data_IF_347957828353
#
_entry.id   IF_347957828353
#
_cell.length_a   1.000
_cell.length_b   1.000
_cell.length_c   1.000
_cell.angle_alpha   90.00
_cell.angle_beta   90.00
_cell.angle_gamma   90.00
#
_symmetry.space_group_name_H-M   'P 1'
#
loop_
_entity.id
_entity.type
_entity.pdbx_description
1 polymer ?
#
# COMPACT_ATOMS: atom_id res chain seq x y z
N UNK A 1 8.41 -19.62 -5.56
CA UNK A 1 7.26 -19.42 -4.19
C UNK A 1 6.55 -19.17 -5.77
N UNK A 2 5.26 -20.28 -5.66
CA UNK A 2 3.89 -19.94 -6.43
C UNK A 2 3.21 -18.68 -6.50
N UNK A 3 3.15 -17.36 -7.29
CA UNK A 3 2.30 -16.24 -6.28
C UNK A 3 1.03 -16.62 -6.09
N UNK A 4 0.68 -16.68 -4.88
CA UNK A 4 -1.12 -17.03 -4.74
C UNK A 4 -1.43 -15.78 -4.85
N UNK A 5 -2.85 -16.37 -6.27
CA UNK A 5 -3.57 -15.15 -6.68
C UNK A 5 -4.68 -14.79 -5.56
N UNK A 6 -4.22 -13.78 -4.98
CA UNK A 6 -4.74 -12.98 -3.76
C UNK A 6 -6.09 -11.97 -4.95
N UNK A 7 -5.90 -11.96 -6.13
CA UNK A 7 -7.11 -11.32 -6.52
C UNK A 7 -8.88 -11.67 -5.73
N UNK A 8 -8.54 -12.77 -5.00
CA UNK A 8 -10.48 -12.97 -4.26
C UNK A 8 -10.30 -12.36 -3.11
N UNK A 9 -9.16 -11.74 -2.65
CA UNK A 9 -9.41 -10.79 -1.69
C UNK A 9 -9.75 -9.35 -2.16
N UNK A 10 -9.46 -9.04 -3.21
CA UNK A 10 -10.14 -8.00 -3.80
C UNK A 10 -11.99 -8.50 -4.24
N UNK A 11 -12.39 -9.34 -4.56
CA UNK A 11 -13.77 -9.25 -4.65
C UNK A 11 -14.56 -10.08 -3.70
N UNK A 12 -13.47 -9.57 -2.45
CA UNK A 12 -14.63 -9.49 -0.96
C UNK A 12 -14.22 -7.88 -0.76
N UNK A 13 -13.96 -7.34 -1.56
CA UNK A 13 -14.06 -5.99 -0.81
C UNK A 13 -14.88 -4.73 -1.12
N UNK A 14 -16.42 -5.10 -0.87
CA UNK A 14 -17.51 -4.65 -1.96
C UNK A 14 -17.88 -3.33 -0.81
N UNK A 15 -18.43 -2.15 -1.35
CA UNK A 15 -19.03 -0.92 -0.76
C UNK A 15 -19.79 -1.61 -0.27
N UNK A 16 -20.14 -1.19 0.80
CA UNK A 16 -21.25 -1.02 2.31
C UNK A 16 -22.64 -0.50 1.49
N UNK A 17 -22.54 0.78 1.24
CA UNK A 17 -23.87 1.82 0.94
C UNK A 17 -23.77 2.08 -0.24
N UNK A 18 -22.59 1.95 -1.24
CA UNK A 18 -22.94 2.28 -2.55
C UNK A 18 -23.24 0.69 -3.47
N UNK A 19 -23.96 1.01 -4.85
CA UNK A 19 -24.26 -0.06 -5.54
C UNK A 19 -23.54 0.26 -6.79
N UNK A 20 -23.31 -0.63 -7.14
CA UNK A 20 -22.59 -0.57 -8.96
C UNK A 20 -23.54 -0.06 -9.50
N UNK A 21 -23.24 0.45 -10.82
CA UNK A 21 -23.99 1.16 -11.72
C UNK A 21 -23.53 -0.05 -12.97
N UNK A 22 -24.51 -1.19 -13.60
CA UNK A 22 -24.08 -2.51 -14.63
C UNK A 22 -25.13 -1.59 -15.81
N UNK A 23 -25.41 -0.81 -15.41
CA UNK A 23 -26.27 -0.28 -16.78
C UNK A 23 -25.60 0.59 -17.14
N UNK A 24 -25.11 0.52 -19.07
CA UNK A 24 -24.17 1.06 -19.83
C UNK A 24 -24.73 2.29 -19.86
N UNK A 25 -25.78 2.99 -20.23
CA UNK A 25 -26.52 4.13 -20.86
C UNK A 25 -26.16 4.80 -19.39
N UNK A 26 -26.81 4.74 -18.36
CA UNK A 26 -26.28 5.33 -17.12
C UNK A 26 -24.86 5.15 -16.29
N UNK A 27 -24.10 4.44 -17.00
CA UNK A 27 -22.85 4.68 -16.23
C UNK A 27 -22.28 5.81 -17.42
N UNK A 28 -22.33 6.01 -18.64
CA UNK A 28 -21.94 6.65 -19.80
C UNK A 28 -22.06 8.09 -19.78
N UNK A 29 -23.60 8.23 -18.74
CA UNK A 29 -24.16 9.43 -18.41
C UNK A 29 -23.26 9.96 -17.03
N UNK A 30 -22.98 9.11 -16.64
CA UNK A 30 -22.87 9.66 -14.70
C UNK A 30 -21.11 9.87 -15.38
N UNK A 31 -20.33 9.16 -16.25
CA UNK A 31 -18.80 9.29 -16.69
C UNK A 31 -19.02 10.85 -16.92
N UNK A 32 -19.67 11.21 -17.71
CA UNK A 32 -19.76 12.70 -18.48
C UNK A 32 -19.87 13.90 -17.43
N UNK A 33 -20.37 13.24 -15.90
CA UNK A 33 -20.85 14.53 -15.01
C UNK A 33 -19.90 14.55 -13.80
N UNK A 34 -18.59 13.77 -13.99
CA UNK A 34 -17.69 13.30 -13.38
C UNK A 34 -16.15 14.02 -13.12
N UNK A 35 -15.32 14.13 -12.38
CA UNK A 35 -14.41 14.84 -12.26
C UNK A 35 -14.19 16.47 -13.23
N UNK A 36 -15.20 16.89 -13.02
CA UNK A 36 -15.65 18.54 -13.94
C UNK A 36 -16.00 19.43 -12.66
N UNK A 37 -15.39 20.79 -13.13
CA UNK A 37 -15.42 21.75 -12.10
C UNK A 37 -16.49 22.51 -11.74
N UNK A 38 -17.97 21.42 -12.11
CA UNK A 38 -19.10 21.14 -11.53
C UNK A 38 -19.28 20.31 -10.15
N UNK A 39 -18.75 19.57 -10.35
CA UNK A 39 -17.96 18.33 -9.28
C UNK A 39 -17.59 18.94 -7.62
N UNK A 40 -18.56 18.43 -6.69
CA UNK A 40 -17.85 18.44 -5.44
C UNK A 40 -17.56 16.94 -4.76
N UNK A 41 -15.70 17.72 -4.69
CA UNK A 41 -14.93 16.61 -4.07
C UNK A 41 -15.40 16.09 -2.64
N UNK A 42 -15.39 14.84 -2.41
CA UNK A 42 -16.00 13.90 -1.25
C UNK A 42 -14.78 12.81 -0.64
N UNK A 43 -14.38 12.58 -1.33
CA UNK A 43 -12.96 11.30 -0.73
C UNK A 43 -12.12 11.01 -2.19
N UNK A 44 -10.52 10.64 -1.68
CA UNK A 44 -9.98 10.06 -3.16
C UNK A 44 -8.48 9.49 -2.17
N UNK A 45 -8.12 8.69 -3.70
CA UNK A 45 -7.29 7.64 -3.12
C UNK A 45 -6.70 7.78 -4.80
N UNK A 46 -4.97 7.73 -5.01
CA UNK A 46 -4.26 7.16 -5.71
C UNK A 46 -3.07 7.18 -5.52
N UNK A 47 -2.84 5.77 -6.75
CA UNK A 47 -1.41 5.15 -6.51
C UNK A 47 -1.20 4.92 -8.14
N UNK A 48 -0.36 4.33 -7.87
CA UNK A 48 0.90 4.34 -9.28
C UNK A 48 -0.58 3.42 -10.54
N UNK A 49 -0.93 2.82 -10.05
CA UNK A 49 -1.70 2.17 -11.22
C UNK A 49 -3.32 2.30 -11.24
N UNK A 50 -3.94 3.44 -10.36
CA UNK A 50 -5.17 3.39 -10.15
C UNK A 50 -6.10 4.65 -9.55
N UNK A 51 -6.92 5.22 -9.65
CA UNK A 51 -7.28 6.33 -8.37
C UNK A 51 -9.04 5.97 -8.41
N UNK A 52 -9.22 5.91 -7.10
CA UNK A 52 -10.86 6.10 -6.98
C UNK A 52 -10.59 7.10 -5.95
N UNK A 53 -12.44 8.35 -6.58
CA UNK A 53 -12.65 8.66 -5.97
C UNK A 53 -14.03 8.96 -5.70
N UNK A 54 -14.54 9.63 -4.52
CA UNK A 54 -15.59 9.80 -4.57
C UNK A 54 -16.55 11.28 -4.32
N UNK A 55 -17.32 12.05 -5.08
CA UNK A 55 -18.23 13.31 -5.51
C UNK A 55 -19.63 13.61 -5.21
N UNK A 56 -19.96 14.22 -5.13
CA UNK A 56 -21.01 14.68 -5.66
C UNK A 56 -21.60 15.81 -6.72
N UNK A 57 -21.80 14.72 -7.70
CA UNK A 57 -21.81 15.83 -9.06
C UNK A 57 -23.23 16.85 -9.51
N UNK A 58 -23.39 17.60 -10.15
CA UNK A 58 -23.81 18.87 -10.47
C UNK A 58 -25.60 18.70 -10.20
N UNK A 59 -25.98 17.29 -10.55
CA UNK A 59 -27.19 16.92 -10.16
C UNK A 59 -27.53 16.27 -8.84
N UNK A 60 -26.70 16.79 -7.63
CA UNK A 60 -26.77 16.51 -6.18
C UNK A 60 -26.22 14.64 -5.76
N UNK A 61 -26.45 13.79 -7.25
CA UNK A 61 -26.10 12.54 -7.16
C UNK A 61 -24.96 12.43 -6.27
N UNK A 62 -24.63 11.43 -5.42
CA UNK A 62 -22.98 11.02 -5.50
C UNK A 62 -22.59 9.95 -5.57
N UNK A 63 -21.53 9.95 -6.62
CA UNK A 63 -20.64 9.16 -7.65
C UNK A 63 -19.73 8.52 -6.55
N UNK A 64 -19.23 7.18 -6.63
CA UNK A 64 -18.06 6.64 -6.56
C UNK A 64 -17.62 6.54 -8.02
N UNK A 65 -16.20 6.15 -8.11
CA UNK A 65 -15.42 5.49 -9.50
C UNK A 65 -14.14 5.30 -9.65
N UNK A 66 -13.92 4.19 -10.08
CA UNK A 66 -12.11 4.22 -9.99
C UNK A 66 -12.01 4.47 -12.05
N UNK A 67 -10.69 5.08 -11.88
CA UNK A 67 -9.77 5.40 -13.12
C UNK A 67 -8.90 4.55 -13.31
N UNK A 68 -8.28 4.03 -13.96
CA UNK A 68 -6.77 3.94 -14.38
C UNK A 68 -5.51 4.89 -14.01
N UNK A 69 -4.54 4.66 -14.07
CA UNK A 69 -3.82 6.29 -14.15
C UNK A 69 -2.95 5.92 -14.82
N UNK A 70 -2.37 6.76 -15.82
CA UNK A 70 -1.37 6.57 -16.88
C UNK A 70 -0.35 7.74 -16.10
N UNK A 71 1.02 7.85 -17.29
CA UNK A 71 1.71 8.79 -17.03
C UNK A 71 2.22 9.41 -18.27
N UNK A 72 2.15 10.49 -18.28
CA UNK A 72 2.32 11.50 -19.68
C UNK A 72 3.50 11.18 -20.18
N UNK A 73 4.25 12.34 -21.24
CA UNK A 73 5.75 12.18 -21.97
C UNK A 73 6.39 13.45 -20.82
N UNK A 74 5.82 14.11 -19.63
CA UNK A 74 6.05 15.06 -18.91
C UNK A 74 6.42 14.27 -17.37
N UNK A 75 5.86 13.27 -17.07
CA UNK A 75 5.94 12.37 -15.48
C UNK A 75 4.36 12.62 -14.92
N UNK A 76 3.66 13.61 -15.86
CA UNK A 76 2.35 13.55 -14.76
C UNK A 76 1.37 12.49 -14.91
N UNK A 77 0.98 12.65 -13.64
CA UNK A 77 -0.36 11.52 -13.88
C UNK A 77 -1.68 11.56 -14.38
N UNK A 78 -2.26 11.39 -15.37
CA UNK A 78 -3.19 11.43 -16.28
C UNK A 78 -4.43 10.24 -15.93
N UNK A 79 -5.32 10.78 -15.13
CA UNK A 79 -6.43 9.80 -14.99
C UNK A 79 -6.87 9.34 -16.25
N UNK A 80 -7.45 8.21 -16.44
CA UNK A 80 -8.22 7.71 -17.51
C UNK A 80 -9.77 7.82 -17.66
N UNK A 81 -10.60 7.39 -18.50
CA UNK A 81 -11.90 7.23 -18.15
C UNK A 81 -12.87 6.56 -16.92
N UNK A 82 -12.79 6.97 -16.55
CA UNK A 82 -14.11 5.58 -15.28
C UNK A 82 -14.18 4.76 -15.78
N UNK A 83 -13.74 3.38 -15.44
CA UNK A 83 -13.93 2.07 -15.37
C UNK A 83 -14.45 1.35 -14.96
N UNK A 84 -15.21 2.06 -13.36
CA UNK A 84 -16.00 1.14 -12.90
C UNK A 84 -16.95 2.24 -12.07
N UNK A 85 -18.25 2.60 -11.63
CA UNK A 85 -18.99 3.86 -11.10
C UNK A 85 -19.70 2.30 -9.89
N UNK A 86 -19.91 3.58 -8.86
CA UNK A 86 -21.11 3.54 -8.19
C UNK A 86 -22.47 4.41 -7.61
N UNK A 87 -23.51 4.18 -7.47
CA UNK A 87 -24.01 5.45 -6.88
C UNK A 87 -24.55 5.08 -5.59
N UNK A 88 -24.37 6.08 -4.82
CA UNK A 88 -24.29 6.20 -3.46
C UNK A 88 -25.76 6.92 -2.93
N UNK A 89 -26.41 6.06 -1.94
CA UNK A 89 -28.00 6.38 -1.63
C UNK A 89 -27.88 7.70 -0.98
N UNK A 90 -28.77 8.55 -1.64
CA UNK A 90 -29.25 9.88 -0.87
C UNK A 90 -28.95 10.08 0.66
N UNK A 91 -28.69 10.93 1.31
CA UNK A 91 -28.46 10.80 2.43
C UNK A 91 -27.33 9.82 3.55
N UNK A 92 -27.00 8.94 2.68
CA UNK A 92 -25.50 8.11 3.02
C UNK A 92 -24.68 9.55 3.69
N UNK A 93 -24.11 9.30 5.53
CA UNK A 93 -23.35 10.26 5.82
C UNK A 93 -21.28 10.08 5.18
N UNK A 94 -20.88 10.51 4.88
CA UNK A 94 -19.72 11.70 4.55
C UNK A 94 -18.68 10.48 5.36
N UNK A 95 -18.60 10.02 6.20
CA UNK A 95 -17.74 9.16 6.54
C UNK A 95 -18.42 7.78 5.96
N UNK A 96 -19.32 7.40 5.68
CA UNK A 96 -19.66 6.05 4.73
C UNK A 96 -19.34 5.95 3.32
N UNK A 97 -19.13 7.39 3.05
CA UNK A 97 -18.68 7.74 1.44
C UNK A 97 -17.28 7.73 1.76
N UNK A 98 -16.74 8.08 2.56
CA UNK A 98 -15.28 7.86 2.65
C UNK A 98 -14.97 6.32 3.05
N UNK A 99 -15.74 5.46 3.97
CA UNK A 99 -14.97 4.12 4.20
C UNK A 99 -15.54 3.27 2.16
N UNK A 100 -16.18 3.71 1.79
CA UNK A 100 -16.49 2.74 0.47
C UNK A 100 -15.36 3.02 -0.46
N UNK A 101 -15.34 4.61 -0.55
CA UNK A 101 -14.17 4.99 -1.57
C UNK A 101 -12.83 4.19 -1.23
N UNK A 102 -12.31 4.35 -0.08
CA UNK A 102 -11.66 3.75 0.81
C UNK A 102 -11.21 1.91 0.31
N UNK A 103 -12.36 1.11 0.37
CA UNK A 103 -12.48 -0.19 0.47
C UNK A 103 -12.66 -0.43 -1.44
N UNK A 104 -13.28 0.39 -2.07
CA UNK A 104 -12.73 0.53 -3.90
C UNK A 104 -11.29 0.48 -3.85
N UNK A 105 -11.09 1.52 -3.13
CA UNK A 105 -9.39 1.80 -3.41
C UNK A 105 -8.45 0.58 -2.98
N UNK A 106 -8.92 0.05 -1.88
CA UNK A 106 -7.84 -1.11 -2.01
C UNK A 106 -8.29 -2.16 -2.62
N UNK A 107 -9.67 -2.95 -2.66
CA UNK A 107 -9.78 -3.28 -4.11
C UNK A 107 -9.18 -3.56 -5.55
N UNK A 108 -9.50 -2.08 -5.96
CA UNK A 108 -8.83 -1.98 -7.43
C UNK A 108 -7.15 -2.06 -6.79
N UNK A 109 -5.94 -1.53 -6.22
CA UNK A 109 -5.08 -1.48 -5.66
C UNK A 109 -4.39 -2.99 -5.53
N UNK A 110 -5.31 -4.22 -4.86
CA UNK A 110 -5.36 -5.65 -5.11
C UNK A 110 -5.74 -6.57 -6.40
N UNK A 111 -6.33 -5.33 -7.46
CA UNK A 111 -6.70 -5.90 -8.68
C UNK A 111 -5.13 -5.82 -9.77
N UNK A 112 -4.96 -4.46 -9.95
CA UNK A 112 -4.30 -3.64 -10.50
C UNK A 112 -2.76 -3.82 -10.18
N UNK A 113 -2.38 -4.83 -8.78
CA UNK A 113 -1.04 -4.95 -8.27
C UNK A 113 -0.22 -3.47 -7.85
N UNK A 114 -1.14 -2.44 -7.20
CA UNK A 114 -0.41 -1.48 -7.12
C UNK A 114 -0.18 -1.59 -5.55
N UNK A 115 -0.71 -2.22 -4.67
CA UNK A 115 -0.01 -2.86 -3.24
C UNK A 115 0.70 -3.46 -3.58
N UNK A 116 2.12 -2.90 -2.63
CA UNK A 116 3.43 -2.99 -2.80
C UNK A 116 3.54 -4.67 -1.57
N UNK A 117 2.77 -4.28 -0.26
CA UNK A 117 2.68 -5.45 0.25
C UNK A 117 1.50 -5.32 0.78
N UNK A 118 0.84 -6.61 1.07
CA UNK A 118 -0.46 -6.73 1.74
C UNK A 118 -0.39 -8.12 2.20
N UNK A 119 -1.31 -8.31 3.27
CA UNK A 119 -1.47 -9.68 3.82
C UNK A 119 -3.07 -10.03 4.51
N UNK A 120 -3.96 -11.26 4.96
CA UNK A 120 -5.26 -10.79 5.26
C UNK A 120 -5.57 -12.18 4.98
N UNK A 121 -7.22 -12.44 5.77
CA UNK A 121 -7.91 -13.55 5.59
C UNK A 121 -9.14 -13.13 5.42
N UNK A 122 -9.79 -13.65 4.37
CA UNK A 122 -11.71 -13.16 3.80
C UNK A 122 -11.43 -11.35 3.73
N UNK A 123 -12.62 -11.03 4.04
CA UNK A 123 -12.10 -9.68 4.26
C UNK A 123 -11.16 -8.56 4.76
N UNK A 124 -10.77 -9.37 6.29
CA UNK A 124 -9.96 -8.61 6.85
C UNK A 124 -8.23 -8.56 6.16
N UNK A 125 -8.37 -7.48 5.57
CA UNK A 125 -7.49 -7.22 4.81
C UNK A 125 -6.33 -6.17 5.70
N UNK A 126 -4.83 -5.82 4.98
CA UNK A 126 -4.06 -5.24 5.44
C UNK A 126 -3.20 -4.55 4.09
N UNK A 127 -2.93 -3.45 3.51
CA UNK A 127 -2.07 -3.16 2.84
C UNK A 127 -1.31 -1.93 2.60
N UNK A 128 -0.24 -2.32 2.43
CA UNK A 128 0.15 -0.71 2.16
C UNK A 128 0.54 -0.47 0.16
N UNK A 129 -0.03 0.96 0.02
CA UNK A 129 -0.11 1.00 -1.37
C UNK A 129 0.54 2.44 -1.67
N UNK A 130 1.56 2.62 -2.15
CA UNK A 130 2.79 3.41 -2.85
C UNK A 130 1.67 4.67 -3.05
N UNK A 131 2.19 5.92 -3.14
CA UNK A 131 1.29 7.30 -3.41
C UNK A 131 1.52 7.74 -4.72
N UNK A 132 1.15 9.13 -5.18
CA UNK A 132 1.62 9.37 -6.13
C UNK A 132 3.24 10.57 -5.85
N UNK A 133 3.15 10.71 -4.94
CA UNK A 133 4.11 11.52 -4.09
C UNK A 133 5.75 11.09 -4.50
N UNK A 134 5.78 9.72 -4.93
CA UNK A 134 6.82 9.09 -4.78
C UNK A 134 6.73 7.64 -3.89
N UNK A 135 7.98 7.14 -4.26
CA UNK A 135 8.11 5.57 -3.33
C UNK A 135 8.16 5.69 -2.08
N UNK A 136 8.33 7.05 -1.46
CA UNK A 136 8.63 7.36 0.05
C UNK A 136 6.97 7.41 0.82
N UNK A 137 6.04 8.38 0.02
CA UNK A 137 4.67 7.93 0.31
C UNK A 137 3.51 6.93 0.42
N UNK A 138 3.02 6.42 1.03
CA UNK A 138 2.38 5.11 1.26
C UNK A 138 0.97 5.21 2.15
N UNK A 139 -0.17 4.99 1.65
CA UNK A 139 -1.35 4.58 2.27
C UNK A 139 -0.68 3.32 2.93
N UNK A 140 -1.29 3.13 4.32
CA UNK A 140 -1.43 1.92 5.04
C UNK A 140 -3.03 1.67 4.60
N UNK A 141 -3.55 0.37 4.25
CA UNK A 141 -5.19 0.40 4.30
C UNK A 141 -5.31 -0.75 5.50
N UNK A 142 -6.71 -0.60 6.06
CA UNK A 142 -7.28 -1.67 6.96
C UNK A 142 -8.36 -2.16 7.06
N UNK A 143 -8.77 -3.56 6.71
CA UNK A 143 -10.35 -3.55 6.93
C UNK A 143 -10.55 -4.11 8.30
N UNK A 144 -11.37 -3.52 9.39
CA UNK A 144 -12.07 -3.87 10.68
C UNK A 144 -13.00 -5.03 11.02
N UNK A 145 -13.24 -5.64 11.97
CA UNK A 145 -14.13 -6.64 12.26
C UNK A 145 -15.53 -5.92 11.90
N UNK A 146 -15.59 -4.60 12.65
CA UNK A 146 -17.07 -4.15 12.07
C UNK A 146 -17.29 -3.66 10.38
N UNK A 147 -15.85 -4.12 9.73
CA UNK A 147 -15.81 -3.40 8.27
C UNK A 147 -15.65 -2.70 7.74
N UNK A 148 -15.19 -1.13 8.70
CA UNK A 148 -15.03 -0.01 8.71
C UNK A 148 -13.52 0.00 7.91
N UNK A 149 -13.16 1.10 7.67
CA UNK A 149 -11.84 1.32 7.42
C UNK A 149 -10.81 1.87 7.80
N UNK A 150 -9.77 1.37 8.03
CA UNK A 150 -8.56 2.36 8.65
C UNK A 150 -7.64 3.01 7.77
N UNK A 151 -7.06 3.96 7.64
CA UNK A 151 -6.26 4.83 6.78
C UNK A 151 -5.37 5.50 7.34
N UNK A 152 -3.97 5.36 7.34
CA UNK A 152 -2.80 6.00 7.74
C UNK A 152 -2.08 6.05 6.43
N UNK A 153 -1.50 7.23 6.25
CA UNK A 153 -0.87 8.07 5.68
C UNK A 153 0.64 8.43 6.28
N UNK A 154 1.89 7.59 5.66
CA UNK A 154 3.25 7.85 6.10
C UNK A 154 4.33 8.45 4.77
N UNK A 155 5.05 9.25 5.68
CA UNK A 155 5.64 9.79 4.41
C UNK A 155 7.27 9.18 4.30
N UNK A 156 7.16 8.23 5.08
CA UNK A 156 8.57 7.11 5.20
C UNK A 156 8.35 5.57 4.93
N UNK A 157 9.18 4.89 4.22
CA UNK A 157 9.06 3.46 4.03
C UNK A 157 8.92 2.84 5.53
N UNK A 158 9.78 3.34 6.44
CA UNK A 158 9.78 2.42 7.47
C UNK A 158 8.52 2.33 8.28
N UNK A 159 8.71 3.53 8.65
CA UNK A 159 6.79 3.75 9.68
C UNK A 159 6.12 3.31 8.78
N UNK A 160 6.18 3.06 7.00
CA UNK A 160 4.83 2.12 6.42
C UNK A 160 4.56 0.86 6.75
N UNK A 161 6.15 0.13 6.89
CA UNK A 161 5.97 -1.30 6.86
C UNK A 161 6.19 -1.69 8.61
N UNK A 162 6.76 -0.53 9.23
CA UNK A 162 6.26 -0.62 10.84
C UNK A 162 5.14 -0.65 11.41
N UNK A 163 4.07 0.06 10.41
CA UNK A 163 2.17 0.10 11.15
C UNK A 163 1.62 -1.01 10.29
N UNK A 164 2.24 -1.50 8.79
CA UNK A 164 1.95 -2.75 8.56
C UNK A 164 2.28 -3.54 9.12
N UNK A 165 3.02 -3.85 9.59
CA UNK A 165 3.39 -5.14 10.77
C UNK A 165 2.91 -5.09 12.14
N UNK A 166 2.87 -3.60 12.38
CA UNK A 166 1.73 -3.74 13.78
C UNK A 166 0.24 -4.06 13.32
N UNK A 167 -0.70 -3.29 12.41
CA UNK A 167 -1.92 -3.59 11.99
C UNK A 167 -1.96 -5.37 11.79
N UNK A 168 -0.79 -5.94 11.06
CA UNK A 168 -0.87 -7.63 10.75
C UNK A 168 -0.87 -8.72 12.10
N UNK A 169 -0.08 -7.68 13.27
CA UNK A 169 0.44 -8.67 13.91
C UNK A 169 -1.57 -7.90 15.06
N UNK A 170 -1.63 -7.19 14.92
CA UNK A 170 -3.34 -6.91 15.46
C UNK A 170 -4.20 -7.44 15.33
N UNK A 171 -4.16 -7.94 13.82
CA UNK A 171 -5.18 -8.61 13.09
C UNK A 171 -4.73 -10.22 13.54
N UNK A 172 -3.70 -10.83 13.57
CA UNK A 172 -3.42 -11.55 14.17
C UNK A 172 -3.41 -12.30 15.51
N UNK A 173 -3.38 -11.51 16.42
CA UNK A 173 -4.52 -11.44 17.79
C UNK A 173 -5.73 -11.99 17.83
N UNK A 174 -6.41 -11.45 16.83
CA UNK A 174 -8.01 -11.21 16.68
C UNK A 174 -8.16 -13.06 16.28
N UNK A 175 -7.40 -13.45 15.55
CA UNK A 175 -7.45 -15.16 15.19
C UNK A 175 -6.26 -16.33 16.22
N UNK A 176 -6.03 -15.13 17.51
CA UNK A 176 -5.23 -15.88 18.26
C UNK A 176 -6.07 -16.70 19.24
N UNK A 177 -5.33 -17.54 20.75
CA UNK A 177 -6.11 -18.22 21.58
C UNK A 177 -6.00 -17.21 23.12
N UNK A 178 -5.85 -15.87 23.33
CA UNK A 178 -5.90 -15.30 23.99
C UNK A 178 -7.40 -14.31 24.04
N UNK A 179 -7.08 -13.43 25.11
CA UNK A 179 -8.84 -12.51 25.52
C UNK A 179 -9.09 -11.39 24.27
N UNK A 180 -8.12 -11.36 23.75
CA UNK A 180 -8.47 -10.68 22.21
C UNK A 180 -8.97 -11.54 21.46
N UNK A 181 -8.72 -12.69 21.75
CA UNK A 181 -9.94 -13.52 20.36
C UNK A 181 -11.15 -13.65 21.06
N UNK A 182 -11.43 -13.81 22.27
CA UNK A 182 -12.53 -13.86 23.15
C UNK A 182 -13.51 -13.34 22.83
N UNK A 183 -12.62 -11.66 22.83
CA UNK A 183 -13.65 -10.65 22.54
C UNK A 183 -13.75 -10.20 21.04
N UNK A 184 -12.96 -10.80 20.37
CA UNK A 184 -13.11 -10.44 18.86
C UNK A 184 -14.43 -11.56 18.11
N UNK A 185 -15.49 -10.69 17.73
CA UNK A 185 -16.44 -11.02 16.75
C UNK A 185 -15.97 -11.81 15.56
N UNK A 186 -14.77 -12.01 15.48
CA UNK A 186 -13.79 -12.74 14.08
C UNK A 186 -14.30 -13.80 14.06
N UNK A 187 -15.42 -14.33 12.45
CA UNK A 187 -15.76 -15.55 11.98
C UNK A 187 -14.76 -16.61 12.18
N UNK A 188 -14.91 -17.91 12.59
CA UNK A 188 -14.24 -19.06 12.13
C UNK A 188 -13.66 -18.90 10.73
N UNK A 189 -12.11 -19.05 10.57
CA UNK A 189 -11.75 -19.72 8.96
C UNK A 189 -12.45 -20.50 8.54
N UNK A 190 -13.07 -20.90 7.39
CA UNK A 190 -13.33 -22.20 6.71
C UNK A 190 -12.37 -23.17 6.22
N UNK A 191 -12.38 -24.22 7.05
CA UNK A 191 -11.37 -25.22 6.69
C UNK A 191 -10.08 -24.73 7.47
N UNK A 192 -9.62 -24.52 8.45
CA UNK A 192 -8.36 -23.51 8.79
C UNK A 192 -8.50 -23.78 10.42
N UNK A 193 -7.78 -24.20 11.36
CA UNK A 193 -8.07 -23.40 12.65
C UNK A 193 -7.07 -21.64 13.03
N UNK A 194 -8.00 -21.14 13.68
CA UNK A 194 -7.89 -19.60 14.05
C UNK A 194 -6.68 -19.26 14.20
N UNK A 195 -5.72 -20.44 15.52
CA UNK A 195 -4.53 -20.35 15.71
C UNK A 195 -3.37 -20.36 14.85
N UNK A 196 -3.50 -21.18 13.35
CA UNK A 196 -3.34 -21.43 12.02
C UNK A 196 -2.87 -20.27 11.37
N UNK A 197 -3.98 -19.62 11.50
CA UNK A 197 -4.67 -17.93 10.91
C UNK A 197 -3.62 -17.09 11.12
N UNK A 198 -3.64 -17.27 12.94
CA UNK A 198 -2.68 -16.36 13.68
C UNK A 198 -1.45 -16.00 13.33
N UNK A 199 -1.03 -17.51 13.44
CA UNK A 199 0.94 -17.80 13.59
C UNK A 199 1.65 -17.37 11.68
N UNK A 200 0.50 -17.63 10.65
CA UNK A 200 0.69 -17.25 9.65
C UNK A 200 0.63 -15.83 9.41
N UNK A 201 -0.28 -15.07 10.18
CA UNK A 201 0.00 -13.95 9.83
C UNK A 201 1.02 -13.00 10.43
N UNK A 202 1.42 -13.94 12.04
CA UNK A 202 2.86 -12.91 12.63
C UNK A 202 3.91 -13.59 11.76
N UNK A 203 3.87 -14.49 11.20
CA UNK A 203 5.43 -14.86 10.18
C UNK A 203 4.72 -13.54 9.17
N UNK A 204 3.96 -12.90 8.47
CA UNK A 204 4.22 -12.02 7.32
C UNK A 204 4.64 -10.78 8.10
N UNK A 205 3.90 -10.43 9.24
CA UNK A 205 4.44 -9.20 9.80
C UNK A 205 6.20 -9.21 10.36
N UNK A 206 6.62 -10.21 10.76
CA UNK A 206 8.07 -10.69 10.70
C UNK A 206 8.83 -10.19 9.37
N UNK A 207 8.47 -10.81 8.64
CA UNK A 207 8.97 -10.92 6.87
C UNK A 207 8.69 -9.86 6.62
N UNK A 208 7.57 -9.26 6.85
CA UNK A 208 7.69 -7.61 5.88
C UNK A 208 8.54 -6.80 6.88
N UNK A 209 9.08 -6.49 8.27
CA UNK A 209 9.83 -6.05 8.80
C UNK A 209 11.08 -6.37 8.80
N UNK A 210 11.58 -8.19 8.45
CA UNK A 210 12.96 -8.19 8.59
C UNK A 210 13.34 -7.94 6.72
N UNK A 211 12.35 -7.90 5.81
CA UNK A 211 13.03 -7.69 4.87
C UNK A 211 13.11 -6.51 4.20
N UNK A 212 12.73 -5.23 5.05
CA UNK A 212 12.36 -3.80 4.89
C UNK A 212 13.75 -3.36 5.70
N UNK A 213 14.37 -3.93 6.94
CA UNK A 213 15.37 -3.61 7.69
C UNK A 213 16.65 -4.31 7.31
N UNK A 214 16.59 -5.60 6.28
CA UNK A 214 17.66 -5.85 5.17
C UNK A 214 17.81 -5.02 4.18
N UNK A 215 16.70 -4.64 3.32
CA UNK A 215 17.11 -3.52 2.51
C UNK A 215 17.40 -2.16 3.08
N UNK A 216 16.91 -1.45 3.77
CA UNK A 216 17.34 -0.51 4.61
C UNK A 216 18.92 -0.62 5.27
N UNK A 217 19.50 -1.53 5.57
CA UNK A 217 20.82 -1.60 6.15
C UNK A 217 21.76 -2.07 4.60
N UNK A 218 20.99 -2.65 3.62
CA UNK A 218 21.87 -3.04 2.85
C UNK A 218 21.98 -1.34 2.19
N UNK A 219 21.30 -0.94 1.60
CA UNK A 219 21.24 0.74 1.23
C UNK A 219 22.40 1.55 2.07
N UNK A 220 22.11 1.62 3.38
CA UNK A 220 23.12 2.35 4.33
C UNK A 220 24.97 1.64 3.95
N UNK A 221 25.05 0.41 4.59
CA UNK A 221 26.26 -0.44 3.75
C UNK A 221 26.95 -0.17 2.44
N UNK A 222 25.98 0.19 1.64
CA UNK A 222 26.46 0.99 0.60
C UNK A 222 26.66 2.30 0.20
N UNK A 223 25.91 2.95 0.74
CA UNK A 223 26.11 4.34 0.86
C UNK A 223 27.58 5.05 1.61
N UNK A 224 27.92 4.09 3.19
CA UNK A 224 28.82 3.83 3.63
C UNK A 224 30.21 4.17 3.26
N UNK A 225 30.37 3.52 1.67
CA UNK A 225 31.70 3.40 1.21
C UNK A 225 32.12 4.66 0.26
N UNK A 226 30.68 5.57 0.12
CA UNK A 226 31.04 6.63 -0.90
C UNK A 226 31.24 7.79 -0.19
N UNK A 227 30.96 7.43 1.41
CA UNK A 227 31.22 8.66 2.17
C UNK A 227 32.82 9.18 2.36
N UNK A 228 33.46 10.18 2.67
CA UNK A 228 34.86 10.31 3.31
C UNK A 228 34.36 9.91 4.89
N UNK A 229 35.27 8.50 4.86
CA UNK A 229 35.73 7.77 6.62
C UNK A 229 35.86 8.83 7.40
N UNK A 230 35.69 9.85 7.73
CA UNK A 230 36.22 10.62 9.19
C UNK A 230 35.67 9.96 10.22
N UNK A 231 34.44 9.78 9.73
CA UNK A 231 33.36 9.52 11.76
C UNK A 231 33.32 8.22 12.10
N UNK A 232 33.42 7.08 11.15
CA UNK A 232 33.24 6.10 12.00
C UNK A 232 34.02 4.80 11.50
N UNK A 233 35.21 4.40 11.84
CA UNK A 233 35.95 3.13 11.21
C UNK A 233 35.15 1.30 11.10
N UNK A 234 35.85 0.96 9.88
CA UNK A 234 34.33 0.17 10.33
C UNK A 234 34.86 -1.23 11.02
N UNK A 235 35.87 -1.23 11.83
CA UNK A 235 36.40 -1.97 12.82
C UNK A 235 34.91 -1.45 14.21
N UNK A 236 34.65 -0.19 14.03
CA UNK A 236 33.97 0.22 15.33
C UNK A 236 31.90 -0.58 14.45
N UNK A 237 32.19 0.17 13.21
CA UNK A 237 30.36 -0.55 13.07
C UNK A 237 30.18 -1.56 12.80
N UNK A 238 31.55 -2.94 13.09
CA UNK A 238 30.91 -4.56 12.85
C UNK A 238 30.53 -4.26 14.28
N UNK A 239 31.44 -3.63 15.21
CA UNK A 239 31.22 -4.32 16.94
C UNK A 239 29.88 -3.76 17.11
N UNK A 240 29.56 -2.88 16.39
CA UNK A 240 27.84 -2.26 16.83
C UNK A 240 27.40 -3.15 16.20
N UNK A 241 26.90 -3.67 15.15
CA UNK A 241 26.37 -4.81 14.60
C UNK A 241 26.68 -6.24 14.61
N UNK A 242 27.02 -6.28 15.91
CA UNK A 242 27.54 -7.61 16.14
C UNK A 242 28.21 -8.60 15.20
N UNK A 243 29.20 -8.23 14.27
CA UNK A 243 29.95 -9.07 13.25
C UNK A 243 31.19 -9.01 13.43
N UNK A 244 31.73 -8.87 12.92
CA UNK A 244 33.24 -9.42 12.25
C UNK A 244 33.78 -8.38 11.24
N UNK A 245 34.78 -8.02 11.05
CA UNK A 245 35.40 -7.37 10.03
C UNK A 245 35.56 -7.47 8.59
N UNK A 246 35.67 -9.03 9.03
CA UNK A 246 36.00 -9.74 7.44
C UNK A 246 34.59 -9.95 6.56
N UNK A 247 33.42 -10.22 7.57
CA UNK A 247 32.59 -10.07 7.16
C UNK A 247 31.55 -9.10 7.11
N UNK A 248 31.28 -7.95 7.71
CA UNK A 248 31.47 -7.04 7.52
C UNK A 248 32.22 -5.91 6.07
N UNK A 249 33.14 -6.45 5.43
CA UNK A 249 33.46 -5.90 4.47
C UNK A 249 33.21 -6.81 3.09
N UNK A 250 32.72 -7.62 3.20
CA UNK A 250 31.87 -8.29 2.41
C UNK A 250 30.62 -8.01 1.69
N UNK A 251 29.97 -7.85 3.45
CA UNK A 251 28.74 -7.62 2.97
C UNK A 251 28.25 -6.41 2.15
N UNK A 252 29.20 -5.30 2.53
CA UNK A 252 29.78 -3.75 2.50
C UNK A 252 29.59 -3.80 0.34
N UNK A 253 30.69 -5.05 -0.14
CA UNK A 253 30.94 -5.23 -0.98
C UNK A 253 30.14 -5.94 -1.95
N UNK A 254 29.33 -6.83 -1.53
CA UNK A 254 27.74 -7.74 -1.94
C UNK A 254 26.91 -6.67 -2.20
N UNK A 255 26.89 -5.28 -0.86
CA UNK A 255 25.79 -4.36 -1.19
C UNK A 255 26.57 -3.27 -2.48
N UNK A 256 27.60 -2.68 -2.89
CA UNK A 256 27.97 -2.42 -3.88
C UNK A 256 27.54 -2.19 -5.12
N UNK A 257 27.73 -3.96 -5.32
CA UNK A 257 27.82 -4.83 -6.58
C UNK A 257 25.87 -4.89 -6.61
N UNK A 258 25.12 -4.59 -5.91
CA UNK A 258 23.85 -4.34 -6.33
C UNK A 258 23.07 -3.25 -7.11
N UNK A 259 22.76 -4.19 -8.17
CA UNK A 259 22.46 -2.96 -9.37
C UNK A 259 21.56 -2.25 -9.25
N UNK A 260 20.14 -2.76 -8.32
CA UNK A 260 19.22 -1.95 -8.01
C UNK A 260 19.73 -0.76 -7.01
N UNK A 261 20.38 -0.78 -6.06
CA UNK A 261 20.89 -0.04 -4.99
C UNK A 261 22.00 1.26 -5.71
N UNK A 262 22.57 0.27 -6.39
CA UNK A 262 23.85 1.34 -7.35
C UNK A 262 23.34 2.36 -8.25
N UNK A 263 22.08 1.99 -8.98
CA UNK A 263 21.01 2.79 -9.67
C UNK A 263 20.82 3.84 -8.98
N UNK A 264 20.16 3.55 -7.93
CA UNK A 264 19.62 4.61 -6.49
C UNK A 264 20.18 5.75 -6.18
N UNK A 265 21.42 5.44 -5.80
CA UNK A 265 22.43 5.73 -5.31
C UNK A 265 23.43 6.41 -6.84
N UNK A 266 23.48 6.27 -7.84
CA UNK A 266 24.28 6.84 -8.62
C UNK A 266 23.10 8.01 -9.07
N UNK A 267 22.24 7.73 -9.15
CA UNK A 267 20.86 8.96 -9.53
C UNK A 267 20.65 9.79 -8.45
N UNK A 268 21.11 9.50 -6.93
CA UNK A 268 21.16 10.71 -5.81
C UNK A 268 22.82 11.40 -6.45
N UNK A 269 23.54 10.74 -6.49
CA UNK A 269 24.71 11.49 -6.89
C UNK A 269 25.00 12.18 -7.99
N UNK A 270 24.05 11.93 -9.18
CA UNK A 270 23.79 13.11 -10.34
C UNK A 270 23.04 14.41 -10.13
N UNK A 271 22.08 14.29 -8.78
CA UNK A 271 21.11 15.18 -8.54
C UNK A 271 20.16 15.34 -9.65
N UNK A 272 19.91 14.71 -10.42
CA UNK A 272 18.99 14.36 -11.79
C UNK A 272 17.55 13.59 -10.94
N UNK A 273 16.85 14.63 -10.79
CA UNK A 273 16.05 14.27 -10.31
C UNK A 273 14.50 13.01 -10.92
N UNK A 274 14.76 13.32 -12.28
CA UNK A 274 14.12 12.39 -13.03
C UNK A 274 14.72 11.12 -13.21
N UNK A 275 15.81 11.05 -12.86
CA UNK A 275 16.60 9.83 -13.14
C UNK A 275 16.42 9.36 -11.51
N UNK A 276 16.31 9.86 -10.47
CA UNK A 276 15.87 9.20 -9.26
C UNK A 276 14.49 8.84 -9.03
N UNK A 277 13.52 9.94 -9.45
CA UNK A 277 12.18 9.22 -9.72
C UNK A 277 12.00 7.88 -10.55
N UNK A 278 12.77 7.62 -11.69
CA UNK A 278 12.58 6.58 -12.41
C UNK A 278 13.08 5.36 -11.99
N UNK A 279 14.63 5.74 -11.04
CA UNK A 279 15.05 4.43 -10.64
C UNK A 279 14.39 3.84 -9.62
N UNK A 280 14.20 4.95 -8.76
CA UNK A 280 12.87 5.01 -7.73
C UNK A 280 11.89 4.02 -7.80
N UNK A 281 11.43 4.39 -8.89
CA UNK A 281 10.07 3.56 -9.27
C UNK A 281 10.05 2.31 -9.97
N UNK A 282 11.20 1.69 -11.07
CA UNK A 282 11.26 0.45 -11.48
C UNK A 282 12.05 -0.43 -10.26
N UNK A 283 12.21 -0.14 -9.43
CA UNK A 283 13.13 -0.92 -8.26
C UNK A 283 11.99 -1.63 -7.23
#
# INVERSE_FOLDING_TARGET
MTRVDFRYLADLLTPRHAAIVDDPAERNRLAGLVDTDTSEYIAGFISQAGRVLGEAVRSGEIVLYESDITVDAEGDWVPGAPSRMWMVPAGTRREDVYDDTARLFLAQSLRNGAASQFCGWQDRVVAIVPEEVGPKESKIIRTLAGGDIEVVHTYNVLDAYGTFARWVTDLALEYGSGDEAIASDTPQPPGMARSVVSAWLMREAGEAQLQQARFSLKFGLAGYSRVPSEELPIAELARSLYTDRANLTKVIKDAEKDARITGILDAITSGDTDRIMTTLRNG
#
